data_IF_583624885514
#
_entry.id   IF_583624885514
#
_cell.length_a   1.000
_cell.length_b   1.000
_cell.length_c   1.000
_cell.angle_alpha   90.00
_cell.angle_beta   90.00
_cell.angle_gamma   90.00
#
_symmetry.space_group_name_H-M   'P 1'
#
loop_
_entity.id
_entity.type
_entity.pdbx_description
1 polymer ?
#
# COMPACT_ATOMS: atom_id res chain seq x y z
N UNK A 1 -0.57 -15.71 -25.90
CA UNK A 1 -0.40 -14.60 -25.43
C UNK A 1 -1.51 -13.50 -25.41
N UNK A 2 -2.17 -13.37 -24.29
CA UNK A 2 -3.70 -12.43 -24.29
C UNK A 2 -3.00 -11.18 -24.28
N UNK A 3 -3.21 -10.36 -25.27
CA UNK A 3 -3.25 -8.88 -25.31
C UNK A 3 -4.51 -7.97 -24.61
N UNK A 4 -4.57 -8.27 -23.34
CA UNK A 4 -5.50 -7.37 -22.70
C UNK A 4 -5.38 -6.02 -23.59
N UNK A 5 -6.31 -5.39 -24.45
CA UNK A 5 -6.57 -4.33 -24.90
C UNK A 5 -7.02 -3.09 -23.53
N UNK A 6 -6.24 -2.46 -22.90
CA UNK A 6 -6.33 -1.25 -22.36
C UNK A 6 -7.69 -0.58 -23.08
N UNK A 7 -8.08 -0.31 -22.18
CA UNK A 7 -9.62 0.35 -22.16
C UNK A 7 -9.53 1.54 -21.75
N UNK A 8 -9.40 3.14 -22.06
CA UNK A 8 -9.10 4.11 -21.29
C UNK A 8 -10.37 4.73 -21.00
N UNK A 9 -11.48 4.41 -22.00
CA UNK A 9 -12.87 4.86 -21.31
C UNK A 9 -14.01 4.52 -20.08
N UNK A 10 -12.98 3.37 -18.79
CA UNK A 10 -13.23 3.01 -18.15
C UNK A 10 -12.96 4.12 -16.74
N UNK A 11 -11.87 5.22 -17.00
CA UNK A 11 -11.46 5.96 -16.22
C UNK A 11 -11.91 7.75 -16.77
N UNK A 12 -12.83 7.46 -17.87
CA UNK A 12 -13.19 8.92 -18.40
C UNK A 12 -13.95 9.96 -17.67
N UNK A 13 -14.71 8.86 -16.94
CA UNK A 13 -16.45 9.58 -17.07
C UNK A 13 -16.42 9.85 -15.34
N UNK A 14 -15.07 10.14 -14.88
CA UNK A 14 -14.63 11.03 -13.32
C UNK A 14 -14.35 11.93 -13.91
N UNK A 15 -14.82 13.19 -14.19
CA UNK A 15 -14.58 14.78 -13.84
C UNK A 15 -13.02 14.90 -13.06
N UNK A 16 -11.81 14.99 -13.78
CA UNK A 16 -10.82 15.05 -12.89
C UNK A 16 -10.83 15.66 -11.77
N UNK A 17 -11.86 15.86 -10.14
CA UNK A 17 -11.53 16.47 -9.31
C UNK A 17 -9.82 16.69 -9.12
N UNK A 18 -9.85 18.18 -8.64
CA UNK A 18 -8.05 17.78 -8.18
C UNK A 18 -8.09 17.40 -7.13
N UNK A 19 -6.46 16.82 -6.68
CA UNK A 19 -6.22 16.30 -5.81
C UNK A 19 -6.91 17.52 -4.29
N UNK A 20 -7.60 17.09 -3.39
CA UNK A 20 -8.39 18.17 -2.21
C UNK A 20 -6.81 18.58 -2.13
N UNK A 21 -7.25 20.06 -1.52
CA UNK A 21 -5.78 20.46 -1.22
C UNK A 21 -5.58 20.38 0.12
N UNK A 22 -4.59 19.75 0.50
CA UNK A 22 -4.29 18.48 1.74
C UNK A 22 -3.99 19.76 2.39
N UNK A 23 -4.98 19.84 3.83
CA UNK A 23 -4.38 21.07 4.99
C UNK A 23 -2.96 20.29 5.29
N UNK A 24 -2.25 21.21 5.90
CA UNK A 24 -0.94 21.23 5.84
C UNK A 24 -1.08 20.72 7.38
N UNK A 25 -0.17 19.29 7.95
CA UNK A 25 -0.06 18.98 9.16
C UNK A 25 1.12 20.09 9.92
N UNK A 26 0.67 20.10 11.08
CA UNK A 26 1.62 21.79 11.86
C UNK A 26 3.01 20.96 11.64
N UNK A 27 3.82 20.13 11.71
CA UNK A 27 5.15 19.69 11.70
C UNK A 27 5.44 18.88 9.68
N UNK A 28 6.66 19.95 9.20
CA UNK A 28 6.54 19.69 8.05
C UNK A 28 8.36 19.54 8.31
N UNK A 29 8.73 17.97 7.35
CA UNK A 29 10.11 17.55 7.12
C UNK A 29 10.43 18.46 6.00
N UNK A 30 10.01 19.16 5.87
CA UNK A 30 10.41 19.86 4.23
C UNK A 30 11.71 19.86 3.68
N UNK A 31 12.92 19.21 4.27
CA UNK A 31 13.91 19.45 3.69
C UNK A 31 14.20 17.89 3.42
N UNK A 32 13.81 16.78 3.83
CA UNK A 32 14.22 15.51 3.83
C UNK A 32 12.86 14.78 3.26
N UNK A 33 13.85 13.24 1.86
CA UNK A 33 13.03 13.20 1.22
C UNK A 33 12.66 11.56 1.57
N UNK A 34 11.26 11.13 1.24
CA UNK A 34 10.87 9.84 1.91
C UNK A 34 10.33 8.93 0.19
N UNK A 35 10.56 7.75 0.73
CA UNK A 35 10.09 6.79 -0.27
C UNK A 35 8.92 5.61 0.22
N UNK A 36 7.47 5.80 -0.56
CA UNK A 36 6.62 4.83 0.11
C UNK A 36 6.80 3.80 -0.78
N UNK A 37 6.98 2.89 -0.06
CA UNK A 37 6.24 1.24 -0.83
C UNK A 37 4.60 1.17 -1.20
N UNK A 38 4.41 1.63 -2.25
CA UNK A 38 3.39 2.04 -2.80
C UNK A 38 2.46 0.57 -4.07
N UNK A 39 1.17 0.18 -3.49
CA UNK A 39 0.78 -0.63 -4.30
C UNK A 39 -0.79 -0.45 -4.83
N UNK A 40 -1.14 1.14 -4.48
CA UNK A 40 -2.46 1.48 -5.00
C UNK A 40 -3.67 1.12 -4.46
N UNK A 41 -3.57 0.31 -3.03
CA UNK A 41 -4.32 -0.07 -2.17
C UNK A 41 -4.45 0.84 -0.82
N UNK A 42 -6.04 1.08 -0.26
CA UNK A 42 -6.17 1.46 0.85
C UNK A 42 -4.69 2.81 1.74
N UNK A 43 -4.45 0.80 2.31
CA UNK A 43 -3.12 1.68 3.19
C UNK A 43 -2.31 2.04 2.74
N UNK A 44 -1.27 1.67 1.59
CA UNK A 44 -0.50 1.88 1.21
C UNK A 44 -0.61 3.88 0.33
N UNK A 45 -2.17 4.28 -0.14
CA UNK A 45 -2.42 5.95 -0.54
C UNK A 45 -2.87 6.01 0.50
N UNK A 46 -3.38 5.80 2.02
CA UNK A 46 -2.92 6.48 3.12
C UNK A 46 -2.05 7.02 3.51
N UNK A 47 -0.98 6.39 3.46
CA UNK A 47 0.33 6.64 3.76
C UNK A 47 1.35 7.47 2.73
N UNK A 48 0.94 7.44 1.60
CA UNK A 48 1.04 8.35 0.44
C UNK A 48 0.98 9.37 0.59
N UNK A 49 -0.45 9.72 0.92
CA UNK A 49 -1.24 11.27 0.84
C UNK A 49 -0.25 11.81 2.22
N UNK A 50 0.03 10.62 3.47
CA UNK A 50 0.31 11.56 4.72
C UNK A 50 1.81 12.02 4.62
N UNK A 51 2.38 11.23 4.07
CA UNK A 51 3.93 11.31 3.72
C UNK A 51 4.18 12.44 2.40
N UNK A 52 3.33 12.90 1.81
CA UNK A 52 2.92 14.22 1.05
C UNK A 52 2.69 15.40 1.75
N UNK A 53 2.07 15.42 2.71
CA UNK A 53 1.54 16.34 3.47
C UNK A 53 2.74 16.75 4.76
N UNK A 54 3.74 15.80 4.93
CA UNK A 54 4.64 15.77 5.91
C UNK A 54 5.86 16.08 5.46
N UNK A 55 6.46 15.52 3.73
CA UNK A 55 7.40 16.36 3.37
C UNK A 55 7.71 17.05 2.55
N UNK A 56 6.55 17.63 1.52
CA UNK A 56 5.96 17.76 0.76
C UNK A 56 6.51 17.22 -0.30
N UNK A 57 5.30 17.40 -1.50
CA UNK A 57 5.32 16.43 -2.94
C UNK A 57 6.19 16.14 -3.71
N UNK A 58 7.01 17.40 -3.56
CA UNK A 58 8.54 17.21 -4.09
C UNK A 58 9.67 16.23 -3.83
N UNK A 59 9.32 16.27 -2.74
CA UNK A 59 9.93 15.43 -1.55
C UNK A 59 9.95 13.98 -1.56
N UNK A 60 8.42 13.35 -2.35
CA UNK A 60 7.94 11.92 -2.23
C UNK A 60 8.12 11.43 -3.66
N UNK A 61 8.78 10.31 -3.29
CA UNK A 61 8.93 8.87 -4.30
C UNK A 61 8.12 7.79 -3.91
N UNK A 62 7.44 7.55 -4.89
CA UNK A 62 7.16 5.59 -4.66
C UNK A 62 7.38 4.84 -5.29
N UNK A 63 7.63 3.57 -4.91
CA UNK A 63 8.07 2.39 -5.44
C UNK A 63 7.54 1.30 -6.18
N UNK A 64 6.84 0.43 -6.50
CA UNK A 64 5.93 -0.14 -6.93
C UNK A 64 6.19 -1.84 -7.17
N UNK A 65 5.82 -2.61 -6.29
CA UNK A 65 6.38 -4.12 -7.46
C UNK A 65 5.55 -4.86 -7.97
N UNK A 66 6.21 -5.31 -8.98
CA UNK A 66 5.26 -6.61 -9.66
C UNK A 66 5.79 -7.43 -9.21
N UNK A 67 5.19 -8.45 -8.74
CA UNK A 67 6.01 -9.99 -8.19
C UNK A 67 5.48 -11.47 -8.67
N UNK A 68 4.79 -10.79 -9.88
CA UNK A 68 3.70 -12.09 -10.77
C UNK A 68 2.15 -12.05 -9.95
N UNK A 69 1.92 -10.88 -8.98
CA UNK A 69 0.24 -11.05 -8.67
C UNK A 69 -1.00 -11.39 -10.19
N UNK A 70 -2.14 -12.12 -9.52
CA UNK A 70 -2.75 -12.25 -10.49
C UNK A 70 -3.38 -10.99 -11.29
N UNK A 71 -3.32 -10.43 -10.76
CA UNK A 71 -4.23 -9.15 -11.26
C UNK A 71 -3.38 -8.00 -11.63
N UNK A 72 -3.35 -7.54 -13.17
CA UNK A 72 -2.18 -6.51 -13.58
C UNK A 72 -3.23 -4.61 -12.90
N UNK A 73 -4.86 -5.06 -12.49
CA UNK A 73 -5.93 -4.04 -12.20
C UNK A 73 -4.82 -3.34 -10.86
N UNK A 74 -3.78 -4.01 -9.92
CA UNK A 74 -3.42 -3.54 -9.15
C UNK A 74 -2.16 -2.33 -9.32
N UNK A 75 -1.59 -2.62 -10.20
CA UNK A 75 -0.43 -2.26 -11.03
C UNK A 75 -1.00 -0.90 -11.58
N UNK A 76 -2.20 -0.97 -12.49
CA UNK A 76 -2.48 -0.17 -12.90
C UNK A 76 -3.27 1.32 -12.03
N UNK A 77 -3.90 0.62 -11.40
CA UNK A 77 -4.02 1.65 -10.16
C UNK A 77 -2.97 2.54 -9.36
N UNK A 78 -2.28 1.53 -9.19
CA UNK A 78 -0.72 2.52 -8.02
C UNK A 78 -0.39 3.73 -9.33
N UNK A 79 -0.02 3.31 -10.75
CA UNK A 79 0.25 4.16 -11.76
C UNK A 79 -0.71 5.47 -11.80
N UNK A 80 -2.06 4.88 -11.64
CA UNK A 80 -3.21 5.66 -12.19
C UNK A 80 -3.13 7.33 -10.90
N UNK A 81 -3.19 6.38 -9.85
CA UNK A 81 -2.82 7.62 -8.64
C UNK A 81 -1.89 7.86 -8.52
N UNK A 82 -0.39 7.79 -8.89
CA UNK A 82 0.66 8.23 -8.76
C UNK A 82 0.90 9.58 -9.76
N UNK A 83 0.56 9.21 -10.83
CA UNK A 83 0.34 9.81 -11.54
C UNK A 83 -0.72 11.13 -11.67
N UNK A 84 -1.92 10.80 -10.74
CA UNK A 84 -2.81 11.80 -10.62
C UNK A 84 -2.54 12.71 -9.19
N UNK A 85 -1.42 12.17 -8.38
CA UNK A 85 -1.39 12.93 -7.25
C UNK A 85 -0.18 13.61 -7.44
N UNK A 86 0.85 13.41 -8.50
CA UNK A 86 1.89 13.83 -9.22
C UNK A 86 2.81 13.51 -8.53
N UNK A 87 3.37 12.29 -8.07
CA UNK A 87 4.24 11.53 -7.71
C UNK A 87 4.96 10.82 -8.32
N UNK A 88 6.39 11.01 -8.55
CA UNK A 88 7.42 9.73 -9.02
C UNK A 88 6.94 8.91 -8.65
N UNK A 89 7.01 7.38 -9.70
CA UNK A 89 6.85 6.21 -9.37
C UNK A 89 8.22 5.59 -9.84
N UNK A 90 8.86 4.82 -9.11
CA UNK A 90 9.19 3.55 -9.78
C UNK A 90 8.56 2.56 -9.70
N UNK A 91 8.55 1.21 -10.58
CA UNK A 91 8.22 0.21 -10.84
C UNK A 91 9.28 -1.20 -10.90
N UNK A 92 9.42 -1.75 -10.00
CA UNK A 92 10.13 -2.89 -10.03
C UNK A 92 10.02 -4.25 -10.25
N UNK A 93 10.59 -4.63 -10.96
CA UNK A 93 9.88 -6.52 -11.24
C UNK A 93 10.32 -7.32 -10.56
N UNK A 94 9.68 -8.09 -10.18
CA UNK A 94 9.93 -9.06 -9.05
C UNK A 94 9.72 -10.40 -9.45
N UNK A 95 9.27 -10.47 -10.50
CA UNK A 95 8.43 -11.86 -10.99
C UNK A 95 9.22 -13.66 -10.66
N UNK A 96 10.14 -13.19 -10.27
CA UNK A 96 11.34 -14.46 -10.02
C UNK A 96 10.94 -15.32 -9.10
N UNK A 97 9.88 -14.18 -8.20
CA UNK A 97 9.40 -15.11 -6.83
C UNK A 97 8.16 -16.10 -7.53
N UNK A 98 7.32 -15.85 -8.54
CA UNK A 98 6.67 -17.17 -8.76
C UNK A 98 7.35 -18.45 -9.01
N UNK A 99 8.79 -18.12 -9.16
CA UNK A 99 9.71 -19.78 -9.29
C UNK A 99 9.98 -20.16 -8.07
N UNK A 100 10.01 -19.97 -7.03
CA UNK A 100 10.40 -20.02 -5.41
C UNK A 100 9.36 -19.95 -4.59
N UNK A 101 7.75 -19.50 -4.99
CA UNK A 101 7.02 -19.36 -3.98
C UNK A 101 5.55 -19.69 -4.87
N UNK A 102 5.11 -20.25 -4.34
CA UNK A 102 3.62 -20.88 -4.58
C UNK A 102 2.14 -20.74 -3.44
N UNK A 103 1.53 -19.35 -3.61
CA UNK A 103 0.24 -19.08 -3.19
C UNK A 103 -0.93 -18.59 -4.01
N UNK A 104 -2.23 -18.31 -3.20
CA UNK A 104 -3.19 -17.92 -3.78
C UNK A 104 -3.21 -16.33 -5.05
N UNK A 105 -2.37 -15.79 -4.09
CA UNK A 105 -2.24 -14.46 -5.04
C UNK A 105 -1.61 -14.74 -6.36
N UNK A 106 -0.54 -15.69 -6.52
CA UNK A 106 0.32 -15.72 -7.79
C UNK A 106 -0.50 -16.94 -8.17
N UNK A 107 -1.32 -17.52 -7.95
CA UNK A 107 -2.35 -18.85 -8.83
C UNK A 107 -3.48 -18.33 -9.37
N UNK A 108 -3.84 -18.28 -10.49
CA UNK A 108 -5.03 -17.72 -10.97
C UNK A 108 -6.27 -18.71 -10.81
N UNK A 109 -5.70 -20.20 -10.01
CA UNK A 109 -6.43 -21.78 -10.33
C UNK A 109 -6.88 -21.42 -8.44
N UNK A 110 -6.04 -21.10 -7.54
CA UNK A 110 -6.26 -21.50 -6.20
C UNK A 110 -7.50 -20.34 -5.75
N UNK A 111 -8.51 -21.09 -5.30
CA UNK A 111 -9.24 -20.88 -4.16
C UNK A 111 -8.46 -19.92 -2.78
N UNK A 112 -9.11 -18.87 -2.63
CA UNK A 112 -8.13 -18.18 -1.09
C UNK A 112 -9.23 -18.05 -0.14
N UNK A 113 -8.50 -19.16 0.29
CA UNK A 113 -8.85 -19.72 1.89
C UNK A 113 -7.59 -19.20 3.46
N UNK A 114 -8.58 -19.65 4.35
CA UNK A 114 -7.23 -19.65 5.77
C UNK A 114 -6.95 -21.34 6.02
N UNK A 115 -5.63 -21.23 5.73
CA UNK A 115 -4.73 -22.68 5.84
C UNK A 115 -5.33 -23.00 7.47
N UNK A 116 -4.90 -24.51 7.48
CA UNK A 116 -5.97 -25.28 8.64
C UNK A 116 -4.24 -25.03 9.94
N UNK A 117 -3.23 -24.41 9.58
CA UNK A 117 -2.31 -23.46 10.51
C UNK A 117 -2.45 -22.35 11.19
N UNK A 118 -3.48 -21.46 10.87
CA UNK A 118 -4.18 -20.59 10.63
C UNK A 118 -3.43 -19.23 9.86
N UNK A 119 -2.78 -19.38 8.96
CA UNK A 119 -2.42 -18.54 7.98
C UNK A 119 -3.04 -18.74 7.04
N UNK A 120 -3.46 -17.65 6.28
CA UNK A 120 -3.83 -17.35 5.10
C UNK A 120 -2.91 -17.91 3.88
N UNK A 121 -4.09 -18.49 2.61
CA UNK A 121 -2.95 -19.05 1.80
C UNK A 121 -2.36 -17.99 0.83
N UNK A 122 -3.03 -16.81 0.84
CA UNK A 122 -2.51 -15.12 0.40
C UNK A 122 -1.42 -14.95 1.13
N UNK A 123 -0.58 -15.58 1.43
CA UNK A 123 0.48 -15.11 2.25
C UNK A 123 1.77 -15.63 1.64
N UNK A 124 2.67 -14.71 0.92
CA UNK A 124 3.80 -14.82 0.40
C UNK A 124 4.57 -14.72 1.48
N UNK A 125 6.00 -16.32 1.55
CA UNK A 125 6.59 -16.11 2.57
C UNK A 125 7.79 -15.04 1.75
N UNK A 126 8.62 -14.36 2.69
CA UNK A 126 9.22 -13.33 2.96
C UNK A 126 9.21 -12.27 1.51
N UNK A 127 7.76 -11.71 1.51
CA UNK A 127 7.23 -10.41 0.90
C UNK A 127 8.05 -9.58 0.96
N UNK A 128 7.54 -9.15 2.17
CA UNK A 128 7.57 -8.00 2.96
C UNK A 128 8.72 -7.68 2.78
N UNK A 129 9.91 -8.70 3.58
CA UNK A 129 10.95 -8.56 3.40
C UNK A 129 11.95 -8.06 2.53
N UNK A 130 11.72 -8.72 1.02
CA UNK A 130 12.20 -8.03 -0.41
C UNK A 130 11.73 -6.84 -0.74
N UNK A 131 10.41 -6.52 -0.24
CA UNK A 131 9.81 -5.14 -0.29
C UNK A 131 11.20 -3.96 -0.02
N UNK A 132 11.33 -4.29 1.30
CA UNK A 132 11.61 -3.89 2.09
C UNK A 132 13.36 -3.97 1.47
N UNK A 133 13.75 -4.40 1.69
CA UNK A 133 15.47 -5.04 0.96
C UNK A 133 15.19 -3.91 -0.51
N UNK A 134 14.77 -4.49 -1.38
CA UNK A 134 14.61 -3.56 -2.51
C UNK A 134 14.32 -2.11 -2.27
N UNK A 135 13.11 -1.71 -1.54
CA UNK A 135 12.93 -0.45 -1.59
C UNK A 135 14.42 0.37 -0.66
N UNK A 136 15.15 -0.33 0.24
CA UNK A 136 15.93 0.26 0.82
C UNK A 136 17.60 0.62 0.07
N UNK A 137 17.75 -0.72 -0.97
CA UNK A 137 18.66 -0.34 -1.71
C UNK A 137 18.19 0.97 -2.68
N UNK A 138 16.93 1.28 -3.37
CA UNK A 138 16.80 1.95 -3.91
C UNK A 138 17.03 2.96 -3.72
N UNK A 139 16.10 3.57 -2.41
CA UNK A 139 16.02 4.67 -1.07
C UNK A 139 17.61 4.98 -1.07
N UNK A 140 18.56 4.34 -1.00
CA UNK A 140 20.48 4.77 -0.95
C UNK A 140 20.94 4.93 -1.97
N UNK A 141 20.12 4.82 -3.56
CA UNK A 141 20.95 4.87 -4.61
C UNK A 141 20.33 6.49 -4.63
N UNK A 142 18.98 6.82 -4.34
CA UNK A 142 18.58 8.46 -4.13
C UNK A 142 18.96 9.35 -2.98
N UNK A 143 19.70 8.44 -2.53
CA UNK A 143 20.28 9.41 -1.20
C UNK A 143 18.81 9.52 -0.18
N UNK A 144 17.77 8.63 -0.05
CA UNK A 144 16.78 9.43 0.81
C UNK A 144 16.94 7.73 1.99
N UNK A 145 16.14 8.36 3.24
CA UNK A 145 16.55 7.55 4.41
C UNK A 145 15.47 7.10 5.00
N UNK A 146 14.22 8.03 4.42
CA UNK A 146 12.66 7.88 5.16
C UNK A 146 12.50 6.77 4.68
N UNK A 147 11.97 5.66 4.31
CA UNK A 147 11.24 5.22 3.89
C UNK A 147 9.86 4.29 4.32
N UNK A 148 8.82 4.17 4.15
CA UNK A 148 7.13 4.32 4.56
C UNK A 148 6.50 3.05 4.14
N UNK A 149 5.91 2.28 4.74
CA UNK A 149 5.08 1.10 4.53
C UNK A 149 3.64 1.09 4.98
N UNK A 150 3.00 0.57 4.62
CA UNK A 150 1.14 0.30 4.91
C UNK A 150 0.39 -0.47 5.56
N UNK A 151 2.38 -1.35 6.33
CA UNK A 151 1.87 -2.23 6.91
C UNK A 151 1.29 -2.49 8.41
N UNK A 152 0.35 -3.05 9.06
CA UNK A 152 -0.22 -2.80 9.98
C UNK A 152 -0.93 -4.65 10.23
N UNK A 153 -0.19 -4.78 11.53
CA UNK A 153 -0.01 -5.99 12.46
C UNK A 153 -1.69 -5.72 13.37
N UNK A 154 -2.61 -4.98 13.16
CA UNK A 154 -3.98 -5.30 14.07
C UNK A 154 -5.09 -5.41 12.52
N UNK A 155 -4.33 -5.62 11.21
CA UNK A 155 -5.28 -5.62 10.14
C UNK A 155 -4.95 -7.62 10.39
N UNK A 156 -6.16 -8.10 11.12
CA UNK A 156 -6.31 -10.16 11.69
C UNK A 156 -5.99 -10.60 10.12
N UNK A 157 -4.98 -10.48 9.20
CA UNK A 157 -4.53 -10.91 8.21
C UNK A 157 -3.22 -12.03 8.59
N UNK A 158 -2.63 -11.84 9.68
CA UNK A 158 -2.17 -13.06 10.68
C UNK A 158 -0.47 -12.49 9.98
N UNK A 159 -0.43 -12.10 9.05
CA UNK A 159 1.00 -12.26 8.26
C UNK A 159 2.27 -11.74 9.34
N UNK A 160 2.78 -12.38 9.55
CA UNK A 160 4.31 -12.46 10.20
C UNK A 160 4.94 -11.43 9.74
N UNK A 161 5.22 -10.86 8.66
CA UNK A 161 5.95 -10.23 8.10
C UNK A 161 5.09 -8.90 7.71
N UNK A 162 4.00 -8.40 8.84
CA UNK A 162 3.18 -7.30 8.66
C UNK A 162 3.25 -6.99 10.40
N UNK A 163 4.64 -7.33 11.45
CA UNK A 163 4.56 -7.20 12.52
C UNK A 163 5.25 -6.22 12.73
N UNK A 164 5.23 -5.37 13.75
CA UNK A 164 6.09 -4.06 14.09
C UNK A 164 7.44 -4.73 14.42
N UNK A 165 7.34 -5.86 15.16
CA UNK A 165 8.78 -6.27 15.54
C UNK A 165 9.74 -6.83 14.24
N UNK A 166 8.93 -7.41 13.36
CA UNK A 166 9.51 -7.88 12.01
C UNK A 166 10.35 -5.98 11.76
N UNK A 167 9.72 -5.38 11.27
CA UNK A 167 9.87 -4.20 10.28
C UNK A 167 10.94 -3.55 11.02
N UNK A 168 11.37 -3.68 12.52
CA UNK A 168 12.39 -3.19 13.56
C UNK A 168 13.12 -4.19 13.52
N UNK A 169 13.48 -5.15 13.48
CA UNK A 169 14.75 -5.96 12.88
C UNK A 169 15.42 -5.76 11.31
N UNK A 170 14.14 -5.52 10.53
CA UNK A 170 14.83 -5.15 9.05
C UNK A 170 15.41 -4.02 9.23
N UNK A 171 14.61 -3.22 10.10
CA UNK A 171 15.53 -1.57 10.09
C UNK A 171 17.07 -1.94 10.39
N UNK A 172 17.14 -2.47 11.63
CA UNK A 172 18.21 -2.87 12.50
C UNK A 172 19.09 -3.82 10.55
N UNK A 173 19.01 -4.37 10.02
CA UNK A 173 19.05 -5.50 9.32
C UNK A 173 19.97 -4.51 7.85
N UNK A 174 19.16 -4.23 7.51
CA UNK A 174 18.81 -3.14 6.61
C UNK A 174 20.06 -1.61 6.81
N UNK A 175 20.21 -1.50 7.88
CA UNK A 175 20.62 -0.66 8.24
C UNK A 175 22.63 -0.89 8.59
N UNK A 176 22.89 -2.52 9.10
CA UNK A 176 23.90 -2.54 9.54
C UNK A 176 24.80 -3.05 7.92
N UNK A 177 23.59 -3.79 6.95
CA UNK A 177 23.89 -4.84 5.42
C UNK A 177 24.88 -3.65 4.65
N UNK A 178 24.00 -2.40 5.05
CA UNK A 178 24.22 -1.26 4.00
C UNK A 178 25.40 -0.06 4.41
N UNK A 179 25.42 0.01 5.49
CA UNK A 179 25.98 1.22 6.43
C UNK A 179 25.40 2.50 6.10
N UNK A 180 24.59 2.63 6.73
CA UNK A 180 23.29 3.98 6.09
C UNK A 180 22.29 3.60 7.19
N UNK A 181 21.87 5.30 7.10
CA UNK A 181 20.72 5.74 8.67
C UNK A 181 19.00 5.61 7.99
N UNK A 182 18.19 4.62 7.45
CA UNK A 182 17.56 4.20 6.97
C UNK A 182 16.56 4.54 8.20
N UNK A 183 15.75 4.58 8.17
CA UNK A 183 14.26 5.01 9.25
C UNK A 183 13.07 4.52 8.38
N UNK A 184 12.15 2.94 9.00
CA UNK A 184 11.49 2.48 8.32
C UNK A 184 10.02 3.10 8.91
N UNK A 185 9.56 3.76 8.49
CA UNK A 185 7.95 3.72 9.07
C UNK A 185 6.57 3.18 8.69
N UNK A 186 5.72 3.04 9.53
CA UNK A 186 4.73 2.30 9.62
C UNK A 186 3.42 2.90 10.30
N UNK A 187 3.65 3.90 9.36
CA UNK A 187 2.19 4.75 10.42
C UNK A 187 0.53 4.25 10.86
N UNK A 188 0.46 3.30 9.98
CA UNK A 188 -0.65 2.16 10.37
C UNK A 188 -0.60 1.03 11.42
N UNK A 189 0.57 0.85 11.94
CA UNK A 189 1.12 -0.58 12.73
C UNK A 189 0.09 -0.48 13.39
N UNK A 190 -0.62 0.08 14.08
CA UNK A 190 -1.22 -0.24 15.47
C UNK A 190 -2.57 0.14 15.25
N UNK A 191 -3.09 0.62 13.95
CA UNK A 191 -4.50 1.52 13.59
C UNK A 191 -5.34 0.27 13.25
N UNK A 192 -6.35 0.57 14.13
CA UNK A 192 -7.58 -0.58 13.43
C UNK A 192 -8.20 0.06 12.07
N UNK A 193 -8.69 -1.26 10.96
CA UNK A 193 -9.19 -0.52 9.79
C UNK A 193 -10.04 0.52 9.74
N UNK A 194 -11.24 1.16 11.16
CA UNK A 194 -11.41 1.91 11.28
C UNK A 194 -11.01 3.11 11.80
N UNK A 195 -10.14 3.16 12.48
CA UNK A 195 -9.05 4.21 12.63
C UNK A 195 -7.89 4.63 11.57
N UNK A 196 -7.58 3.65 10.51
CA UNK A 196 -7.22 4.50 9.26
C UNK A 196 -8.07 5.13 8.10
N UNK A 197 -9.50 4.47 8.07
CA UNK A 197 -10.69 5.87 7.99
C UNK A 197 -10.62 6.77 8.16
N UNK A 198 -10.66 6.96 9.60
CA UNK A 198 -10.33 8.10 10.59
C UNK A 198 -9.06 8.91 10.01
N UNK A 199 -8.14 8.48 9.72
CA UNK A 199 -6.73 9.13 9.46
C UNK A 199 -6.97 9.72 8.00
N UNK A 200 -7.64 8.92 7.15
CA UNK A 200 -7.63 9.26 5.83
C UNK A 200 -9.06 10.67 5.40
N UNK A 201 -10.08 10.68 6.80
CA UNK A 201 -10.46 11.72 6.82
C UNK A 201 -10.22 12.87 7.77
N UNK A 202 -9.18 12.60 8.25
CA UNK A 202 -8.77 13.84 9.00
C UNK A 202 -7.60 14.52 8.21
N UNK A 203 -7.12 13.82 7.53
CA UNK A 203 -6.30 14.34 5.84
C UNK A 203 -7.05 15.06 4.56
N UNK A 204 -8.56 15.03 5.09
CA UNK A 204 -9.47 15.44 3.56
C UNK A 204 -8.95 14.32 2.65
N UNK A 205 -9.08 12.90 2.73
CA UNK A 205 -8.83 12.32 2.05
C UNK A 205 -9.76 10.98 1.84
N UNK A 206 -10.81 10.98 2.22
CA UNK A 206 -11.43 9.85 2.86
C UNK A 206 -12.04 9.30 1.44
N UNK A 207 -12.78 10.32 0.66
CA UNK A 207 -13.28 10.32 -0.67
C UNK A 207 -12.16 9.97 -1.52
N UNK A 208 -11.36 10.35 -1.60
CA UNK A 208 -10.50 10.11 -2.94
C UNK A 208 -9.78 8.66 -2.55
N UNK A 209 -9.44 8.51 -1.35
CA UNK A 209 -9.31 6.84 -0.74
C UNK A 209 -10.26 5.89 -0.87
N UNK A 210 -11.11 5.90 -0.94
CA UNK A 210 -12.87 5.53 -1.07
C UNK A 210 -12.88 4.84 -2.25
N UNK A 211 -12.62 6.01 -3.21
CA UNK A 211 -12.97 5.35 -4.89
C UNK A 211 -11.83 5.38 -5.66
N UNK A 212 -10.98 5.66 -5.28
CA UNK A 212 -10.09 5.27 -6.13
C UNK A 212 -8.85 4.29 -5.88
N UNK A 213 -9.15 3.50 -4.54
CA UNK A 213 -7.91 2.61 -4.40
C UNK A 213 -8.60 1.47 -4.64
N UNK A 214 -7.56 0.56 -4.86
CA UNK A 214 -8.10 -1.18 -5.38
C UNK A 214 -7.84 -1.96 -4.16
N UNK A 215 -8.55 -2.80 -3.60
CA UNK A 215 -7.86 -3.49 -2.71
C UNK A 215 -8.60 -5.34 -3.01
N UNK A 216 -9.37 -5.55 -4.57
CA UNK A 216 -9.95 -6.94 -3.84
C UNK A 216 -8.98 -7.61 -4.67
N UNK A 217 -8.89 -9.04 -3.47
CA UNK A 217 -8.06 -9.96 -4.10
C UNK A 217 -8.83 -10.49 -5.61
N UNK A 218 -9.92 -10.73 -5.72
CA UNK A 218 -10.34 -11.23 -7.13
C UNK A 218 -9.82 -10.20 -8.41
N UNK A 219 -9.75 -8.71 -8.02
CA UNK A 219 -9.15 -7.76 -8.86
C UNK A 219 -10.66 -6.80 -9.58
N UNK A 220 -11.55 -7.44 -9.00
CA UNK A 220 -13.04 -6.76 -9.19
C UNK A 220 -13.07 -5.05 -8.92
N UNK A 221 -12.94 -4.56 -10.41
CA UNK A 221 -13.60 -2.92 -9.84
C UNK A 221 -14.44 -2.32 -8.87
N UNK A 222 -14.35 -2.11 -7.82
CA UNK A 222 -15.68 -1.44 -6.80
C UNK A 222 -15.34 -2.80 -6.09
N UNK A 223 -14.62 -3.25 -5.47
CA UNK A 223 -14.71 -5.01 -4.93
C UNK A 223 -15.73 -5.69 -5.38
N UNK A 224 -15.07 -7.24 -4.72
CA UNK A 224 -16.37 -8.14 -4.56
C UNK A 224 -17.13 -8.67 -3.54
N UNK A 225 -16.72 -7.40 -2.53
CA UNK A 225 -17.57 -7.53 -1.53
C UNK A 225 -17.35 -9.14 -0.67
N UNK A 226 -16.51 -10.04 -0.69
CA UNK A 226 -16.78 -11.48 -0.49
C UNK A 226 -14.89 -11.87 -0.03
N UNK A 227 -14.25 -11.20 -0.77
CA UNK A 227 -12.70 -11.98 -0.59
C UNK A 227 -12.71 -10.75 1.16
N UNK A 228 -11.78 -11.02 1.72
CA UNK A 228 -11.33 -10.95 3.11
C UNK A 228 -10.61 -9.55 3.05
N UNK A 229 -10.27 -9.06 1.81
CA UNK A 229 -9.51 -7.62 1.88
C UNK A 229 -10.67 -6.43 1.48
N UNK A 230 -11.65 -7.27 0.54
CA UNK A 230 -13.18 -6.18 0.73
C UNK A 230 -13.90 -6.13 2.26
N UNK A 231 -14.20 -7.39 2.16
CA UNK A 231 -15.00 -7.47 3.82
C UNK A 231 -14.37 -6.77 4.96
N UNK A 232 -12.83 -6.72 5.37
CA UNK A 232 -12.06 -6.07 5.91
C UNK A 232 -12.45 -4.50 6.08
N UNK A 233 -11.98 -3.87 4.18
CA UNK A 233 -12.23 -2.54 3.93
C UNK A 233 -13.63 -2.04 4.49
N UNK A 234 -14.67 -2.61 4.46
CA UNK A 234 -16.03 -2.12 4.08
C UNK A 234 -16.52 -1.92 5.51
N UNK A 235 -15.80 -3.19 6.26
CA UNK A 235 -16.14 -3.12 7.82
C UNK A 235 -15.72 -2.36 8.46
N UNK A 236 -14.26 -2.06 8.66
CA UNK A 236 -13.60 -0.69 8.89
C UNK A 236 -14.32 0.71 8.35
N UNK A 237 -14.76 0.88 7.10
CA UNK A 237 -15.40 2.15 6.54
C UNK A 237 -16.99 2.44 7.74
N UNK A 238 -17.65 0.77 7.88
CA UNK A 238 -18.95 1.12 8.11
C UNK A 238 -18.89 1.76 9.49
N UNK A 239 -18.13 0.81 10.66
CA UNK A 239 -17.85 1.42 12.24
C UNK A 239 -17.17 2.93 12.10
N UNK A 240 -16.34 3.23 11.21
CA UNK A 240 -16.00 4.49 11.36
C UNK A 240 -16.82 5.58 11.09
N UNK A 241 -17.85 5.04 9.69
CA UNK A 241 -19.35 6.01 9.66
C UNK A 241 -19.85 6.23 10.72
N UNK A 242 -20.69 4.79 11.47
CA UNK A 242 -21.29 4.40 12.67
C UNK A 242 -20.61 6.12 14.14
N UNK A 243 -19.27 5.84 14.22
CA UNK A 243 -18.51 6.41 15.18
C UNK A 243 -19.01 8.15 15.29
N UNK A 244 -19.25 8.54 14.00
CA UNK A 244 -19.32 9.93 13.48
C UNK A 244 -20.76 10.29 13.67
N UNK A 245 -21.79 9.26 13.46
CA UNK A 245 -23.20 9.50 13.89
C UNK A 245 -23.36 9.57 15.62
N UNK A 246 -22.71 9.22 16.11
CA UNK A 246 -22.60 9.35 17.38
C UNK A 246 -22.13 10.71 18.60
N UNK A 247 -21.42 11.40 17.57
CA UNK A 247 -21.02 12.78 17.94
C UNK A 247 -21.65 13.68 18.02
#
# INVERSE_FOLDING_TARGET
MYQIRYNPSIYTNHAVRKPPALPKLGFTMQNQQALVIFSGGQDSTTCLIQAIQTYGLENVQTITFQYGQRHAVELEHARWIAQDLGVKQTVLDLSLMQQITHNALMDDTAAIETASDGLPNTFVDGRNALFLLYAAIYAKGQGIRHIIAGVCETDFSGYPDCRDVFVKSMNVTLNLAMDYAFQIHTPLMYLTKAQTWALADEMGALDYIREQTHTCYNGIIGGCHECPSCVLRERGLAEYLESQKAV
#
